data_IF_939238239381
#
_entry.id   IF_939238239381
#
_cell.length_a   1.000
_cell.length_b   1.000
_cell.length_c   1.000
_cell.angle_alpha   90.00
_cell.angle_beta   90.00
_cell.angle_gamma   90.00
#
_symmetry.space_group_name_H-M   'P 1'
#
loop_
_entity.id
_entity.type
_entity.pdbx_description
1 polymer ?
#
# COMPACT_ATOMS: atom_id res chain seq x y z
N UNK A 1 8.28 7.32 18.23
CA UNK A 1 7.64 7.64 16.79
C UNK A 1 7.33 6.44 16.04
N UNK A 2 6.46 5.82 15.28
CA UNK A 2 6.64 4.74 14.38
C UNK A 2 6.90 5.09 13.38
N UNK A 3 8.60 4.54 12.76
CA UNK A 3 9.05 4.24 11.58
C UNK A 3 8.63 5.23 10.65
N UNK A 4 7.30 5.19 10.02
CA UNK A 4 6.59 5.38 9.39
C UNK A 4 6.77 7.50 9.36
N UNK A 5 6.87 7.90 10.19
CA UNK A 5 6.66 9.30 10.96
C UNK A 5 8.24 9.51 10.92
N UNK A 6 9.46 9.22 11.36
CA UNK A 6 10.54 9.31 11.79
C UNK A 6 11.11 9.32 10.05
N UNK A 7 10.70 8.76 9.48
CA UNK A 7 11.10 8.26 7.70
C UNK A 7 10.97 9.66 7.20
N UNK A 8 8.76 10.15 7.46
CA UNK A 8 8.64 11.10 6.56
C UNK A 8 8.92 12.72 7.29
N UNK A 9 9.03 12.86 8.42
CA UNK A 9 10.15 13.92 9.18
C UNK A 9 11.58 14.02 8.59
N UNK A 10 12.22 13.01 7.88
CA UNK A 10 13.66 13.48 7.61
C UNK A 10 13.57 13.28 6.14
N UNK A 11 12.42 12.67 5.37
CA UNK A 11 12.22 13.15 3.97
C UNK A 11 11.96 14.66 3.97
N UNK A 12 10.91 15.29 4.69
CA UNK A 12 10.89 16.51 4.75
C UNK A 12 11.73 17.35 4.85
N UNK A 13 12.95 17.29 5.95
CA UNK A 13 14.15 17.57 6.41
C UNK A 13 15.11 17.82 5.03
N UNK A 14 15.26 16.34 4.08
CA UNK A 14 15.87 16.31 2.95
C UNK A 14 15.14 17.31 1.95
N UNK A 15 13.53 17.22 1.88
CA UNK A 15 13.36 18.15 1.05
C UNK A 15 13.57 19.51 0.93
N UNK A 16 13.51 20.39 1.94
CA UNK A 16 14.07 21.28 2.64
C UNK A 16 15.08 21.81 2.25
N UNK A 17 16.05 21.40 2.16
CA UNK A 17 17.22 21.63 1.97
C UNK A 17 17.81 21.48 0.44
N UNK A 18 17.11 20.34 -0.20
CA UNK A 18 16.92 20.66 -1.60
C UNK A 18 16.20 21.88 -2.38
N UNK A 19 14.90 22.36 -1.35
CA UNK A 19 14.44 23.59 -1.88
C UNK A 19 15.58 24.81 -1.26
N UNK A 20 16.27 24.56 -0.91
CA UNK A 20 17.47 25.86 -0.64
C UNK A 20 18.56 25.70 -1.30
N UNK A 21 18.46 24.76 -2.31
CA UNK A 21 19.86 24.56 -3.18
C UNK A 21 18.52 24.95 -4.91
N UNK A 22 17.81 24.83 -4.98
CA UNK A 22 17.16 24.68 -6.02
C UNK A 22 16.22 25.69 -6.31
N UNK A 23 15.62 26.51 -5.11
CA UNK A 23 14.90 27.54 -5.60
C UNK A 23 15.25 29.13 -5.13
N UNK A 24 15.12 30.25 -5.60
CA UNK A 24 15.14 31.45 -5.34
C UNK A 24 14.20 31.28 -3.52
N UNK A 25 14.74 32.45 -3.24
CA UNK A 25 14.34 32.56 -1.71
C UNK A 25 12.35 32.79 -1.60
N UNK A 26 12.41 33.70 -2.59
CA UNK A 26 10.76 34.15 -2.48
C UNK A 26 9.85 32.62 -2.72
N UNK A 27 10.43 31.74 -3.84
CA UNK A 27 9.36 31.11 -4.60
C UNK A 27 9.49 29.62 -3.86
N UNK A 28 10.69 29.79 -2.58
CA UNK A 28 10.95 28.66 -1.47
C UNK A 28 10.00 28.89 -0.55
N UNK A 29 9.98 30.20 -0.06
CA UNK A 29 8.78 30.72 1.26
C UNK A 29 7.81 30.22 0.59
N UNK A 30 7.05 30.74 -0.48
CA UNK A 30 5.74 30.60 -1.09
C UNK A 30 5.29 29.15 -0.93
N UNK A 31 6.21 28.03 -1.24
CA UNK A 31 6.12 26.86 -1.63
C UNK A 31 6.00 26.03 0.12
N UNK A 32 6.82 26.37 0.69
CA UNK A 32 6.70 25.95 2.48
C UNK A 32 5.94 26.50 2.70
N UNK A 33 5.33 27.89 2.52
CA UNK A 33 4.15 27.77 3.20
C UNK A 33 2.66 27.00 2.73
N UNK A 34 2.38 27.10 1.50
CA UNK A 34 2.03 26.39 0.66
C UNK A 34 1.63 24.82 1.30
N UNK A 35 2.68 24.40 1.32
CA UNK A 35 2.44 22.77 1.59
C UNK A 35 2.60 23.08 3.50
N UNK A 36 2.26 23.98 4.08
CA UNK A 36 2.18 24.02 5.71
C UNK A 36 2.82 23.63 6.68
N UNK A 37 4.54 23.05 6.16
CA UNK A 37 5.50 22.48 7.03
C UNK A 37 5.34 22.84 7.96
N UNK A 38 5.65 23.95 8.40
CA UNK A 38 5.74 24.76 10.02
C UNK A 38 4.46 24.30 10.73
N UNK A 39 3.44 24.05 10.33
CA UNK A 39 2.21 23.20 11.53
C UNK A 39 2.85 22.39 12.19
N UNK A 40 2.70 22.40 13.76
CA UNK A 40 3.26 21.11 14.46
C UNK A 40 2.43 19.98 14.46
N UNK A 41 0.68 20.29 14.01
CA UNK A 41 -0.08 19.32 13.69
C UNK A 41 -0.11 17.91 12.75
N UNK A 42 1.16 18.89 11.75
CA UNK A 42 1.67 17.93 10.47
C UNK A 42 1.86 16.65 10.95
N UNK A 43 3.21 17.22 12.03
CA UNK A 43 4.10 16.31 12.25
C UNK A 43 3.28 14.90 13.26
N UNK A 44 2.49 15.28 13.87
CA UNK A 44 1.60 14.83 15.04
C UNK A 44 0.69 13.42 14.47
N UNK A 45 0.01 13.66 12.98
CA UNK A 45 -0.42 13.08 12.03
C UNK A 45 0.30 12.47 10.77
N UNK A 46 0.03 10.60 11.03
CA UNK A 46 0.81 10.37 9.82
C UNK A 46 -0.33 10.26 8.52
N UNK A 47 -1.32 10.56 8.60
CA UNK A 47 -2.33 10.77 7.30
C UNK A 47 -2.03 11.99 6.88
N UNK A 48 -1.55 12.89 7.47
CA UNK A 48 -0.97 14.48 7.07
C UNK A 48 0.38 14.83 6.27
N UNK A 49 1.14 13.50 7.23
CA UNK A 49 2.67 13.01 6.73
C UNK A 49 2.48 12.25 5.07
N UNK A 50 2.05 11.34 5.17
CA UNK A 50 1.54 10.45 4.07
C UNK A 50 0.84 11.25 3.03
N UNK A 51 -0.17 12.32 2.87
CA UNK A 51 -0.59 12.84 2.12
C UNK A 51 0.15 14.34 1.06
N UNK A 52 1.38 14.94 2.42
CA UNK A 52 2.24 15.89 2.36
C UNK A 52 3.53 15.08 1.71
N UNK A 53 3.80 13.92 2.00
CA UNK A 53 4.60 12.85 0.92
C UNK A 53 4.52 12.78 -0.33
N UNK A 54 3.30 12.09 -0.89
CA UNK A 54 2.71 12.27 -2.35
C UNK A 54 2.79 13.82 -3.08
N UNK A 55 2.24 14.63 -2.13
CA UNK A 55 2.46 16.31 -2.71
C UNK A 55 4.01 16.89 -3.08
N UNK A 56 4.89 16.19 -1.81
CA UNK A 56 6.54 16.47 -2.18
C UNK A 56 6.98 15.79 -3.54
N UNK A 57 6.84 14.42 -3.59
CA UNK A 57 6.53 13.36 -4.95
C UNK A 57 6.44 14.25 -6.07
N UNK A 58 5.44 15.12 -6.28
CA UNK A 58 4.63 15.21 -7.49
C UNK A 58 5.99 16.78 -7.87
N UNK A 59 5.83 17.19 -6.81
CA UNK A 59 6.62 18.51 -6.48
C UNK A 59 7.78 18.06 -7.16
N UNK A 60 8.77 17.28 -6.54
CA UNK A 60 9.89 16.64 -7.19
C UNK A 60 9.88 16.54 -8.52
N UNK A 61 9.09 15.94 -9.23
CA UNK A 61 8.58 15.49 -10.37
C UNK A 61 8.62 16.66 -11.33
N UNK A 62 8.11 17.59 -11.07
CA UNK A 62 7.37 19.27 -11.82
C UNK A 62 9.26 19.95 -12.02
N UNK A 63 9.37 19.75 -10.85
CA UNK A 63 11.00 20.63 -10.82
C UNK A 63 11.99 20.15 -11.69
N UNK A 64 12.02 18.27 -11.88
CA UNK A 64 13.14 17.73 -12.28
C UNK A 64 13.03 18.20 -14.20
N UNK A 65 11.52 18.27 -14.58
CA UNK A 65 10.57 18.16 -15.80
C UNK A 65 10.83 19.74 -16.22
N UNK A 66 11.03 20.34 -15.50
CA UNK A 66 11.37 21.98 -15.80
C UNK A 66 12.63 22.37 -16.19
N UNK A 67 13.35 21.51 -15.53
CA UNK A 67 15.10 21.87 -15.76
C UNK A 67 15.32 20.52 -16.95
N UNK A 68 15.42 21.28 -17.93
CA UNK A 68 15.48 20.37 -19.75
C UNK A 68 16.91 21.03 -19.93
N UNK A 69 17.76 20.93 -19.55
CA UNK A 69 19.22 20.79 -19.14
C UNK A 69 20.35 19.39 -19.45
N UNK A 70 21.05 19.10 -20.42
CA UNK A 70 21.88 18.54 -20.44
C UNK A 70 22.79 17.77 -19.09
N UNK A 71 22.86 18.26 -18.23
CA UNK A 71 22.75 17.96 -16.93
C UNK A 71 21.55 17.88 -15.95
N UNK A 72 20.61 17.63 -16.19
CA UNK A 72 19.37 17.13 -15.06
C UNK A 72 19.84 16.30 -13.95
N UNK A 73 20.04 16.74 -12.98
CA UNK A 73 20.46 16.27 -11.72
C UNK A 73 20.05 15.05 -11.20
N UNK A 74 20.32 14.17 -11.42
CA UNK A 74 19.66 12.55 -10.97
C UNK A 74 19.33 12.75 -9.42
N UNK A 75 19.96 13.73 -8.38
CA UNK A 75 19.62 13.49 -7.09
C UNK A 75 18.06 13.29 -7.28
N UNK A 76 17.56 14.64 -7.68
CA UNK A 76 16.07 15.36 -7.48
C UNK A 76 15.60 13.96 -8.12
N UNK A 77 15.08 13.36 -9.06
CA UNK A 77 14.62 12.19 -9.49
C UNK A 77 14.99 10.65 -8.76
N UNK A 78 15.98 10.69 -8.16
CA UNK A 78 16.60 9.59 -7.07
C UNK A 78 15.74 9.78 -6.20
N UNK A 79 15.84 10.57 -5.15
CA UNK A 79 15.30 11.19 -4.31
C UNK A 79 13.29 11.03 -4.30
N UNK A 80 12.94 12.07 -5.15
CA UNK A 80 11.43 11.89 -5.49
C UNK A 80 10.76 10.18 -5.62
N UNK A 81 11.75 9.14 -6.56
CA UNK A 81 11.63 8.10 -6.37
C UNK A 81 11.71 7.04 -5.42
N UNK A 82 12.82 7.44 -4.55
CA UNK A 82 12.67 6.75 -3.40
C UNK A 82 11.90 6.95 -2.48
N UNK A 83 11.44 7.95 -1.99
CA UNK A 83 10.49 8.43 -1.84
C UNK A 83 8.98 7.50 -1.82
N UNK A 84 8.91 7.76 -3.25
CA UNK A 84 7.60 7.09 -3.73
C UNK A 84 7.53 5.80 -3.50
N UNK A 85 8.38 5.04 -4.05
CA UNK A 85 8.39 3.50 -3.35
C UNK A 85 8.33 3.47 -1.34
N UNK A 86 8.78 4.17 -1.06
CA UNK A 86 8.71 4.48 0.49
C UNK A 86 6.96 4.28 0.86
N UNK A 87 6.71 5.40 -0.01
CA UNK A 87 5.35 5.68 0.46
C UNK A 87 4.21 5.03 -0.46
N UNK A 88 4.75 4.10 -1.32
CA UNK A 88 3.78 2.94 -2.38
C UNK A 88 3.79 1.44 -0.81
N UNK A 89 4.43 1.63 0.13
CA UNK A 89 4.11 0.17 0.72
C UNK A 89 3.12 0.25 2.29
N UNK A 90 2.59 2.16 1.97
CA UNK A 90 1.60 2.16 2.65
C UNK A 90 0.31 2.76 2.34
N UNK A 91 -0.86 2.25 3.01
CA UNK A 91 -2.21 2.49 2.47
C UNK A 91 -2.91 3.68 3.66
N UNK A 92 -3.64 4.13 3.31
CA UNK A 92 -4.98 4.92 4.46
C UNK A 92 -5.27 3.48 4.64
N UNK A 93 -6.14 3.26 5.54
CA UNK A 93 -7.10 2.34 6.19
C UNK A 93 -8.50 2.59 5.70
N UNK A 94 -9.18 1.76 5.57
CA UNK A 94 -10.80 1.81 5.17
C UNK A 94 -11.37 2.92 5.79
N UNK A 95 -11.22 3.50 6.63
CA UNK A 95 -11.86 4.79 7.11
C UNK A 95 -10.67 6.11 6.88
N UNK A 96 -9.64 6.31 6.54
CA UNK A 96 -8.89 7.68 6.17
C UNK A 96 -7.95 7.74 7.69
N UNK A 97 -8.21 7.04 8.43
CA UNK A 97 -7.95 7.96 9.78
C UNK A 97 -6.32 7.27 10.06
N UNK A 98 -5.86 6.14 9.94
CA UNK A 98 -4.77 5.23 9.79
C UNK A 98 -3.78 5.33 8.64
N UNK A 99 -2.54 5.44 8.41
CA UNK A 99 -1.35 5.00 7.85
C UNK A 99 -1.19 3.25 7.98
N UNK A 100 -1.60 2.43 7.47
CA UNK A 100 -1.04 0.73 7.28
C UNK A 100 -0.15 0.17 6.56
N UNK A 101 1.31 -0.50 6.92
CA UNK A 101 1.48 -0.65 5.71
C UNK A 101 0.64 -2.03 4.94
N UNK A 102 1.16 -2.25 3.73
CA UNK A 102 0.71 -2.71 3.00
C UNK A 102 0.47 -4.33 3.51
N UNK A 103 1.79 -4.57 3.84
CA UNK A 103 1.69 -6.25 4.13
C UNK A 103 0.83 -6.51 5.79
N UNK A 104 0.45 -5.40 6.56
CA UNK A 104 -0.17 -6.00 7.71
C UNK A 104 -1.67 -5.71 7.31
N UNK A 105 -1.78 -4.76 5.94
CA UNK A 105 -3.54 -5.17 5.71
C UNK A 105 -3.41 -6.63 5.04
N UNK A 106 -2.70 -6.99 3.78
CA UNK A 106 -2.52 -8.11 3.65
C UNK A 106 -3.16 -9.13 4.78
N UNK A 107 -1.92 -9.07 5.83
CA UNK A 107 -1.63 -10.13 6.71
C UNK A 107 -3.65 -10.11 7.28
N UNK A 108 -4.03 -8.85 7.91
CA UNK A 108 -4.97 -8.96 7.67
C UNK A 108 -6.35 -9.41 7.19
N UNK A 109 -6.63 -9.61 5.88
CA UNK A 109 -7.08 -10.17 4.87
C UNK A 109 -7.23 -11.94 4.91
N UNK A 110 -6.05 -11.81 4.93
CA UNK A 110 -5.63 -13.49 5.25
C UNK A 110 -6.32 -14.04 6.29
N UNK A 111 -6.24 -13.33 7.22
CA UNK A 111 -6.88 -13.97 8.92
C UNK A 111 -8.34 -14.08 8.40
N UNK A 112 -8.78 -12.46 8.19
CA UNK A 112 -10.32 -12.65 7.80
C UNK A 112 -10.74 -13.94 6.86
N UNK A 113 -10.09 -13.99 5.85
CA UNK A 113 -10.76 -15.06 4.96
C UNK A 113 -10.41 -16.28 5.34
N UNK A 114 -9.76 -17.04 6.05
CA UNK A 114 -9.38 -17.53 6.94
C UNK A 114 -10.24 -18.26 7.69
N UNK A 115 -10.73 -16.77 8.33
CA UNK A 115 -12.03 -16.79 9.72
C UNK A 115 -13.07 -17.72 9.10
N UNK A 116 -14.02 -16.29 7.67
CA UNK A 116 -14.70 -16.78 7.25
C UNK A 116 -14.57 -18.25 6.60
N UNK A 117 -13.67 -18.77 5.74
CA UNK A 117 -13.37 -20.82 5.38
C UNK A 117 -13.01 -21.04 6.83
N UNK A 118 -12.95 -21.12 7.58
CA UNK A 118 -12.97 -22.04 8.68
C UNK A 118 -13.84 -21.89 9.95
N UNK A 119 -14.62 -20.97 10.10
CA UNK A 119 -15.43 -20.82 10.95
C UNK A 119 -16.41 -20.58 10.74
N UNK A 120 -17.19 -20.37 9.71
CA UNK A 120 -18.68 -20.44 9.02
C UNK A 120 -19.08 -21.81 9.13
N UNK A 121 -19.96 -22.22 10.10
CA UNK A 121 -20.74 -23.05 9.88
C UNK A 121 -21.51 -23.67 8.79
N UNK A 122 -21.73 -22.71 8.34
CA UNK A 122 -22.57 -22.68 6.66
C UNK A 122 -21.99 -21.47 5.98
N UNK A 123 -20.84 -21.10 5.51
CA UNK A 123 -20.91 -20.47 4.49
C UNK A 123 -21.25 -20.19 3.11
N UNK A 124 -22.34 -20.32 2.40
CA UNK A 124 -23.01 -20.86 2.04
C UNK A 124 -24.40 -19.54 1.67
N UNK A 125 -24.16 -18.72 2.39
CA UNK A 125 -24.08 -17.11 2.54
C UNK A 125 -23.94 -16.52 1.41
N UNK A 126 -24.50 -16.06 0.71
CA UNK A 126 -23.72 -15.11 -0.08
C UNK A 126 -23.25 -13.80 0.13
N UNK A 127 -23.10 -13.57 1.50
CA UNK A 127 -22.62 -12.37 2.07
C UNK A 127 -21.23 -13.05 2.13
N UNK A 128 -20.92 -14.40 2.64
CA UNK A 128 -19.70 -14.79 3.21
C UNK A 128 -18.80 -14.98 2.35
N UNK A 129 -19.34 -15.26 1.03
CA UNK A 129 -18.82 -15.03 -0.15
C UNK A 129 -18.01 -14.07 -0.89
N UNK A 130 -19.11 -12.71 -0.91
CA UNK A 130 -19.13 -12.03 -1.19
C UNK A 130 -17.54 -11.25 -0.39
N UNK A 131 -17.97 -11.26 0.76
CA UNK A 131 -16.68 -10.83 1.38
C UNK A 131 -15.50 -11.93 1.71
N UNK A 132 -15.37 -12.95 0.87
CA UNK A 132 -14.10 -13.72 0.74
C UNK A 132 -13.76 -12.99 -0.61
N UNK A 133 -14.44 -13.31 -1.70
CA UNK A 133 -13.98 -12.20 -2.68
C UNK A 133 -13.24 -11.18 -2.56
N UNK A 134 -14.00 -10.12 -1.35
CA UNK A 134 -13.20 -9.26 -1.11
C UNK A 134 -11.48 -9.47 -0.57
N UNK A 135 -11.45 -9.76 0.64
CA UNK A 135 -10.51 -10.62 0.91
C UNK A 135 -9.48 -10.73 0.09
N UNK A 136 -9.94 -11.64 -0.45
CA UNK A 136 -9.18 -12.48 -1.92
C UNK A 136 -8.53 -11.12 -2.60
N UNK A 137 -9.10 -10.26 -3.35
CA UNK A 137 -8.63 -9.65 -4.06
C UNK A 137 -7.40 -8.57 -3.12
N UNK A 138 -8.04 -8.52 -1.89
CA UNK A 138 -7.16 -7.15 -1.05
C UNK A 138 -5.90 -7.94 -0.78
N UNK A 139 -5.66 -9.23 -1.04
CA UNK A 139 -4.37 -10.16 -0.88
C UNK A 139 -3.63 -10.36 -1.89
N UNK A 140 -4.52 -10.59 -3.06
CA UNK A 140 -3.70 -10.31 -3.95
C UNK A 140 -3.17 -9.07 -4.17
N UNK A 141 -3.85 -7.88 -4.11
CA UNK A 141 -3.29 -6.57 -4.45
C UNK A 141 -1.72 -6.18 -2.95
N UNK A 142 -1.61 -6.58 -1.98
CA UNK A 142 -1.04 -6.13 -1.15
C UNK A 142 -0.18 -6.89 -0.73
N UNK A 143 0.13 -8.57 -0.50
CA UNK A 143 0.80 -9.38 -0.80
C UNK A 143 2.02 -9.26 -1.20
N UNK A 144 3.48 -10.02 -0.55
CA UNK A 144 4.53 -9.70 -0.79
C UNK A 144 4.58 -11.61 -1.39
N UNK A 145 5.45 -11.68 -2.57
CA UNK A 145 5.59 -13.78 -2.86
C UNK A 145 5.04 -14.40 -1.69
N UNK A 146 5.88 -14.54 -0.74
CA UNK A 146 5.65 -15.51 0.54
C UNK A 146 4.57 -15.20 0.92
N UNK A 147 3.95 -14.26 1.23
CA UNK A 147 2.81 -13.52 1.97
C UNK A 147 1.29 -14.73 0.86
N UNK A 148 1.74 -14.17 -0.49
CA UNK A 148 0.61 -15.14 -1.84
C UNK A 148 0.84 -16.77 -1.69
N UNK A 149 2.17 -17.37 -1.10
CA UNK A 149 2.33 -19.17 -1.03
C UNK A 149 1.68 -18.87 0.19
N UNK A 150 2.33 -18.28 1.44
CA UNK A 150 1.35 -18.83 2.74
C UNK A 150 -0.42 -19.18 2.26
N UNK A 151 -0.84 -17.78 1.87
CA UNK A 151 -2.15 -17.57 1.70
C UNK A 151 -2.97 -18.77 0.82
N UNK A 152 -1.95 -19.34 -0.24
CA UNK A 152 -2.11 -20.29 -1.32
C UNK A 152 -2.25 -22.17 -0.74
N UNK A 153 -1.14 -21.62 0.36
CA UNK A 153 -0.97 -23.36 0.51
C UNK A 153 -2.04 -23.65 2.01
N UNK A 154 -2.53 -22.50 2.39
CA UNK A 154 -3.95 -22.14 3.34
C UNK A 154 -5.53 -22.76 2.68
N UNK A 155 -5.22 -22.16 1.31
CA UNK A 155 -6.21 -22.59 0.76
C UNK A 155 -6.40 -23.84 -0.15
N UNK A 156 -5.68 -24.46 -0.31
CA UNK A 156 -5.51 -25.58 -0.24
C UNK A 156 -5.71 -27.13 0.90
N UNK A 157 -4.99 -26.61 2.04
CA UNK A 157 -5.21 -27.07 2.94
C UNK A 157 -6.07 -26.97 3.33
N UNK A 158 -7.66 -26.10 3.41
CA UNK A 158 -8.34 -26.16 3.20
C UNK A 158 -9.78 -26.89 2.91
N UNK A 159 -9.56 -26.66 1.41
CA UNK A 159 -10.12 -27.88 0.20
C UNK A 159 -9.66 -29.25 0.81
N UNK A 160 -8.28 -29.81 1.38
CA UNK A 160 -8.21 -30.73 1.41
C UNK A 160 -8.72 -31.52 3.04
N UNK A 161 -8.92 -30.36 3.91
CA UNK A 161 -9.35 -30.81 5.07
C UNK A 161 -10.88 -30.69 5.19
N UNK A 162 -11.60 -29.94 4.77
CA UNK A 162 -13.47 -30.12 4.28
C UNK A 162 -13.63 -31.01 2.84
N UNK A 163 -13.21 -31.93 2.15
CA UNK A 163 -13.69 -32.05 1.34
C UNK A 163 -15.03 -33.04 1.34
N UNK A 164 -15.11 -33.29 2.81
CA UNK A 164 -16.10 -34.43 2.97
C UNK A 164 -17.28 -33.44 3.80
N UNK A 165 -16.72 -32.34 4.19
CA UNK A 165 -17.58 -31.65 5.50
C UNK A 165 -18.63 -30.21 5.31
N UNK A 166 -18.11 -29.89 4.02
CA UNK A 166 -18.58 -28.90 3.32
C UNK A 166 -19.33 -28.52 2.03
N UNK A 167 -20.09 -27.47 1.58
CA UNK A 167 -20.69 -27.98 0.25
C UNK A 167 -20.68 -27.84 -1.06
N UNK A 168 -20.94 -28.72 -2.07
CA UNK A 168 -20.03 -28.31 -3.26
C UNK A 168 -19.46 -26.98 -3.93
N UNK A 169 -20.94 -26.02 -3.07
CA UNK A 169 -20.31 -24.67 -3.23
C UNK A 169 -19.50 -23.88 -3.22
N UNK A 170 -19.09 -23.92 -2.14
CA UNK A 170 -17.75 -23.60 -0.58
C UNK A 170 -16.70 -24.22 -1.45
N UNK A 171 -16.46 -25.56 -2.13
CA UNK A 171 -15.39 -26.32 -2.58
C UNK A 171 -15.29 -25.47 -4.00
N UNK A 172 -15.98 -25.25 -4.61
CA UNK A 172 -16.14 -24.46 -6.12
C UNK A 172 -15.55 -23.24 -5.92
N UNK A 173 -15.98 -22.46 -4.55
CA UNK A 173 -15.85 -20.78 -4.91
C UNK A 173 -14.16 -21.36 -4.34
N UNK A 174 -13.74 -21.94 -3.29
CA UNK A 174 -11.84 -22.08 -3.53
C UNK A 174 -11.33 -22.48 -4.46
N UNK A 175 -11.75 -23.81 -4.85
CA UNK A 175 -10.79 -23.85 -6.44
C UNK A 175 -11.05 -22.45 -7.67
N UNK A 176 -12.34 -21.49 -7.34
CA UNK A 176 -12.37 -20.52 -8.61
C UNK A 176 -11.36 -19.33 -7.82
N UNK A 177 -10.91 -19.26 -6.39
CA UNK A 177 -9.96 -18.28 -5.89
C UNK A 177 -8.78 -19.20 -5.93
N UNK A 178 -8.16 -20.31 -5.91
CA UNK A 178 -6.84 -20.89 -6.58
C UNK A 178 -6.39 -21.00 -8.11
N UNK A 179 -7.46 -20.57 -9.04
CA UNK A 179 -7.17 -20.61 -10.26
C UNK A 179 -6.78 -19.00 -10.37
N UNK A 180 -7.19 -18.33 -9.77
CA UNK A 180 -6.90 -16.71 -10.11
C UNK A 180 -5.47 -16.50 -9.84
N UNK A 181 -4.70 -17.34 -9.24
CA UNK A 181 -3.21 -17.35 -8.90
C UNK A 181 -2.48 -17.52 -10.30
N UNK A 182 -3.35 -18.50 -11.18
CA UNK A 182 -2.67 -19.13 -12.57
C UNK A 182 -2.78 -18.07 -13.33
N UNK A 183 -3.73 -17.19 -13.06
CA UNK A 183 -4.14 -16.54 -14.23
C UNK A 183 -3.21 -15.27 -14.26
N UNK A 184 -3.14 -15.00 -12.96
CA UNK A 184 -1.82 -13.45 -12.66
C UNK A 184 -0.47 -13.98 -13.21
N UNK A 185 0.00 -15.28 -12.83
CA UNK A 185 1.25 -15.52 -13.61
C UNK A 185 1.21 -15.79 -14.83
N UNK A 186 0.10 -15.68 -15.29
CA UNK A 186 0.42 -15.69 -17.08
C UNK A 186 0.42 -14.01 -17.47
N UNK A 187 -0.67 -13.44 -17.00
CA UNK A 187 -0.37 -11.72 -17.05
C UNK A 187 0.71 -11.27 -17.16
N UNK A 188 1.78 -11.61 -16.03
CA UNK A 188 3.10 -11.23 -15.86
C UNK A 188 4.59 -11.53 -16.51
N UNK A 189 3.84 -12.68 -17.35
CA UNK A 189 4.89 -13.65 -18.02
C UNK A 189 4.72 -12.93 -19.90
#
# INVERSE_FOLDING_TARGET
MSIFTDTMVEAIRKYRAMLRKYLPQAQRVNHLHHLDIKNPRLYSSEVMLYQLGYKIVNHLHQLDDTKNGYYSYSGISQFATHLQKFLDKYKLDHNNERVVHTSQLASRYMVKATQIMALSANPDTDNDFAELEECHAMVMEYSSKEQLELYRGSLQNLLRKHNNDKSSLYRAKIQQLLSSFEEEKRSVA
#
